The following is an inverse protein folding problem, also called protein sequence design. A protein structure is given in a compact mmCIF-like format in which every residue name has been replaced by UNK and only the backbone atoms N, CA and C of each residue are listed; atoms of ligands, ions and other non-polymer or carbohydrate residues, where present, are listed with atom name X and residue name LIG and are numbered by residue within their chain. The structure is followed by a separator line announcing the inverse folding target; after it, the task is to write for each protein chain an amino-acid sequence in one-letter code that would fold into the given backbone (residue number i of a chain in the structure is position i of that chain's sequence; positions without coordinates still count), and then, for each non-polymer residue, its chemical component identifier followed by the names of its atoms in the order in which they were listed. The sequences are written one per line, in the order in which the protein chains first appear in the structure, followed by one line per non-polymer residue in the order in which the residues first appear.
data_IF_460892377593
#
_entry.id   IF_460892377593
#
_cell.length_a   1.000
_cell.length_b   1.000
_cell.length_c   1.000
_cell.angle_alpha   90.00
_cell.angle_beta   90.00
_cell.angle_gamma   90.00
#
_symmetry.space_group_name_H-M   'P 1'
#
loop_
_entity.id
_entity.type
_entity.pdbx_description
1 polymer ?
#
# COMPACT_ATOMS: atom_id res chain seq x y z
N UNK A 1 7.76 21.64 -4.27
CA UNK A 1 8.35 20.77 -5.25
C UNK A 1 7.24 19.27 -5.31
N UNK A 2 6.65 19.43 -6.36
CA UNK A 2 5.77 19.05 -6.98
C UNK A 2 5.54 17.67 -6.41
N UNK A 3 4.57 17.09 -5.79
CA UNK A 3 3.91 15.82 -5.48
C UNK A 3 3.93 14.72 -6.85
N UNK A 4 4.35 13.48 -7.15
CA UNK A 4 3.81 13.25 -8.43
C UNK A 4 2.64 13.00 -8.60
N UNK A 5 2.24 12.63 -10.45
CA UNK A 5 0.70 12.89 -10.63
C UNK A 5 0.61 11.13 -10.04
N UNK A 6 -0.51 10.82 -10.07
CA UNK A 6 -0.61 9.28 -9.54
C UNK A 6 -0.52 8.68 -10.98
N UNK A 7 -0.93 8.94 -11.98
CA UNK A 7 -0.75 7.95 -13.35
C UNK A 7 0.85 7.66 -13.40
N UNK A 8 1.57 8.83 -13.25
CA UNK A 8 2.75 8.95 -13.61
C UNK A 8 3.53 8.32 -12.97
N UNK A 9 3.26 8.24 -11.30
CA UNK A 9 3.02 6.89 -10.35
C UNK A 9 3.17 5.32 -10.87
N UNK A 10 2.11 5.37 -11.36
CA UNK A 10 1.32 3.62 -11.54
C UNK A 10 2.98 3.34 -12.81
N UNK A 11 2.83 4.27 -13.99
CA UNK A 11 3.44 3.51 -15.17
C UNK A 11 5.25 3.85 -14.54
N UNK A 12 5.33 4.76 -13.36
CA UNK A 12 6.92 4.50 -13.16
C UNK A 12 6.99 3.22 -11.99
N UNK A 13 5.83 2.43 -11.35
CA UNK A 13 5.93 1.36 -10.66
C UNK A 13 6.14 0.02 -11.77
N UNK A 14 5.22 0.24 -12.67
CA UNK A 14 5.00 -1.01 -13.97
C UNK A 14 6.11 -1.18 -14.67
N UNK A 15 7.06 -0.11 -15.07
CA UNK A 15 8.65 -0.11 -15.55
C UNK A 15 9.33 -0.84 -15.05
N UNK A 16 9.37 -1.34 -13.34
CA UNK A 16 10.08 -2.25 -12.55
C UNK A 16 11.80 -1.58 -12.84
N UNK A 17 11.82 0.02 -12.92
CA UNK A 17 13.38 0.42 -13.08
C UNK A 17 13.70 0.89 -11.05
N UNK A 18 12.79 1.10 -10.38
CA UNK A 18 12.84 1.17 -9.17
C UNK A 18 13.47 -0.27 -8.39
N UNK A 19 14.36 -0.71 -7.14
CA UNK A 19 14.58 -1.79 -6.70
C UNK A 19 13.17 -2.64 -6.14
N UNK A 20 12.34 -1.52 -5.95
CA UNK A 20 11.23 -2.03 -4.67
C UNK A 20 10.06 -1.42 -5.99
N UNK A 21 8.54 -2.51 -5.87
CA UNK A 21 7.61 -1.98 -7.15
C UNK A 21 6.60 -1.91 -5.59
N UNK A 22 7.09 -1.10 -4.69
CA UNK A 22 5.95 -0.75 -3.75
C UNK A 22 5.62 1.13 -3.95
N UNK A 23 4.87 1.58 -4.31
CA UNK A 23 4.25 3.03 -4.28
C UNK A 23 3.27 3.92 -2.99
N UNK A 24 3.52 4.80 -2.56
CA UNK A 24 2.47 5.33 -1.58
C UNK A 24 1.49 6.21 -2.47
N UNK A 25 0.81 6.13 -2.64
CA UNK A 25 -0.60 7.56 -2.35
C UNK A 25 -1.13 7.89 -1.75
N UNK A 26 -0.97 9.23 -1.40
CA UNK A 26 -1.72 10.15 -0.40
C UNK A 26 -2.93 10.38 -1.28
N UNK A 27 -3.71 9.64 -0.52
CA UNK A 27 -5.08 10.50 -1.58
C UNK A 27 -6.14 10.89 -0.91
N UNK A 28 -6.69 12.21 -1.55
CA UNK A 28 -7.37 13.18 -1.26
C UNK A 28 -8.77 12.70 -0.75
N UNK A 29 -9.10 13.18 0.50
CA UNK A 29 -10.53 13.05 1.01
C UNK A 29 -11.70 12.68 -0.31
N UNK A 30 -11.88 13.83 -1.23
CA UNK A 30 -12.60 13.61 -1.95
C UNK A 30 -12.84 12.61 -2.95
N UNK A 31 -11.90 11.63 -2.63
CA UNK A 31 -11.44 10.13 -3.75
C UNK A 31 -12.08 9.08 -3.21
N UNK A 32 -11.80 9.15 -1.26
CA UNK A 32 -12.31 8.20 -0.40
C UNK A 32 -13.62 7.31 -0.81
N UNK A 33 -13.79 6.01 -0.83
CA UNK A 33 -15.15 5.51 -1.01
C UNK A 33 -15.02 5.33 -2.74
N UNK A 34 -13.75 5.70 -3.80
CA UNK A 34 -14.12 5.31 -5.03
C UNK A 34 -13.00 4.75 -5.24
N UNK A 35 -12.02 4.02 -4.60
CA UNK A 35 -11.52 3.20 -4.98
C UNK A 35 -11.16 2.32 -5.81
N UNK A 36 -12.25 1.87 -5.72
CA UNK A 36 -12.51 1.01 -7.21
C UNK A 36 -12.72 1.58 -8.50
N UNK A 37 -13.70 2.20 -7.95
CA UNK A 37 -13.38 3.49 -9.72
C UNK A 37 -12.53 3.75 -10.06
N UNK A 38 -11.37 4.38 -9.41
CA UNK A 38 -9.89 4.90 -9.48
C UNK A 38 -8.96 4.08 -9.81
N UNK A 39 -8.90 2.96 -9.45
CA UNK A 39 -8.19 1.37 -10.07
C UNK A 39 -8.72 1.05 -11.08
N UNK A 40 -10.17 0.93 -12.20
CA UNK A 40 -10.77 0.69 -12.77
C UNK A 40 -10.21 1.55 -14.08
N UNK A 41 -10.31 3.30 -13.56
CA UNK A 41 -9.54 4.35 -14.35
C UNK A 41 -7.69 4.02 -14.88
N UNK A 42 -7.19 3.62 -13.95
CA UNK A 42 -5.69 3.73 -13.97
C UNK A 42 -5.15 2.07 -14.51
N UNK A 43 -6.58 1.13 -14.52
CA UNK A 43 -6.44 -0.25 -15.50
C UNK A 43 -5.38 -0.94 -14.45
N UNK A 44 -5.69 -0.38 -12.90
CA UNK A 44 -5.10 -1.52 -11.85
C UNK A 44 -6.37 -1.97 -10.79
N UNK A 45 -5.43 -3.51 -10.11
CA UNK A 45 -6.85 -4.43 -9.58
C UNK A 45 -7.16 -3.35 -8.18
N UNK A 46 -7.90 -3.06 -8.12
CA UNK A 46 -8.47 -2.71 -6.31
C UNK A 46 -8.75 -4.06 -6.02
N UNK A 47 -8.35 -3.65 -4.06
CA UNK A 47 -8.03 -4.61 -3.22
C UNK A 47 -8.35 -3.78 -1.74
N UNK A 48 -9.38 -4.37 -1.35
CA UNK A 48 -9.40 -3.89 0.07
C UNK A 48 -8.45 -5.29 1.07
N UNK A 49 -7.52 -3.94 1.76
CA UNK A 49 -6.61 -5.59 2.50
C UNK A 49 -7.14 -5.59 3.84
N UNK A 50 -8.21 -4.72 4.38
CA UNK A 50 -8.89 -5.36 5.72
C UNK A 50 -9.70 -6.96 5.11
N UNK A 51 -10.81 -6.30 4.25
CA UNK A 51 -11.29 -7.61 3.91
C UNK A 51 -10.58 -8.97 3.14
N UNK A 52 -9.82 -8.93 2.71
CA UNK A 52 -8.50 -9.96 1.86
C UNK A 52 -7.79 -10.43 3.22
N UNK A 53 -7.48 -9.69 4.48
CA UNK A 53 -6.84 -10.15 5.70
C UNK A 53 -8.05 -11.20 6.74
N UNK A 54 -9.37 -10.43 6.53
CA UNK A 54 -10.12 -10.81 7.22
C UNK A 54 -11.11 -12.51 5.98
N UNK A 55 -10.87 -12.51 4.98
CA UNK A 55 -11.09 -13.69 4.40
C UNK A 55 -10.29 -14.61 4.18
N UNK A 56 -8.91 -14.76 4.92
CA UNK A 56 -7.65 -16.07 5.55
C UNK A 56 -7.90 -16.07 6.73
N UNK A 57 -9.25 -15.83 7.43
CA UNK A 57 -9.00 -16.25 8.68
C UNK A 57 -9.96 -17.67 8.98
N UNK A 58 -8.84 -18.45 9.27
CA UNK A 58 -9.47 -19.62 9.26
C UNK A 58 -10.94 -19.80 10.08
N UNK A 59 -11.96 -20.93 9.80
CA UNK A 59 -13.32 -21.38 9.81
C UNK A 59 -13.46 -21.21 11.57
N UNK A 60 -14.26 -19.92 11.76
CA UNK A 60 -14.21 -20.01 13.23
C UNK A 60 -13.72 -19.13 14.48
N UNK A 61 -12.72 -18.78 13.52
CA UNK A 61 -12.30 -17.34 13.89
C UNK A 61 -12.20 -16.06 13.73
N UNK A 62 -12.78 -14.91 14.82
CA UNK A 62 -13.64 -13.79 14.68
C UNK A 62 -12.36 -12.51 14.74
N UNK A 63 -11.28 -13.23 15.48
CA UNK A 63 -10.39 -12.07 15.63
C UNK A 63 -8.89 -12.07 14.93
N UNK A 64 -8.39 -11.66 14.14
CA UNK A 64 -6.90 -11.83 13.49
C UNK A 64 -6.23 -10.51 14.70
N UNK A 65 -4.95 -11.31 15.02
CA UNK A 65 -4.09 -10.52 15.76
C UNK A 65 -3.48 -9.48 15.24
N UNK A 66 -3.48 -8.49 15.22
CA UNK A 66 -2.59 -7.36 14.02
C UNK A 66 -1.16 -7.21 14.54
N UNK A 67 0.01 -7.70 13.54
CA UNK A 67 0.94 -7.34 14.19
C UNK A 67 2.23 -6.37 12.58
N UNK A 68 3.06 -5.55 12.79
CA UNK A 68 3.46 -5.55 11.40
C UNK A 68 4.03 -6.54 11.17
N UNK A 69 4.40 -7.71 11.78
CA UNK A 69 4.58 -8.79 10.68
C UNK A 69 3.60 -9.91 10.43
N UNK A 70 2.44 -9.55 10.58
CA UNK A 70 1.07 -9.76 10.02
C UNK A 70 1.03 -9.37 8.73
N UNK A 71 0.37 -8.03 8.67
CA UNK A 71 0.69 -6.62 7.93
C UNK A 71 1.90 -7.14 6.84
N UNK A 72 2.52 -7.05 6.81
CA UNK A 72 3.87 -7.31 5.76
C UNK A 72 3.94 -8.98 4.82
N UNK A 73 3.47 -9.79 6.14
CA UNK A 73 3.07 -11.03 5.26
C UNK A 73 1.37 -11.17 4.28
N UNK A 74 0.90 -10.39 4.69
CA UNK A 74 -0.47 -10.05 3.93
C UNK A 74 0.03 -9.38 2.46
N UNK A 75 0.32 -8.15 2.49
CA UNK A 75 1.05 -7.50 1.58
C UNK A 75 2.01 -7.95 0.37
N UNK A 76 2.92 -9.34 1.06
CA UNK A 76 3.58 -10.08 0.63
C UNK A 76 3.36 -10.93 -0.35
N UNK A 77 1.65 -11.68 0.12
CA UNK A 77 0.97 -12.75 -0.37
C UNK A 77 0.36 -11.54 -1.35
N UNK A 78 0.13 -10.21 -1.12
CA UNK A 78 -1.09 -10.22 -2.19
C UNK A 78 0.14 -9.80 -3.50
N UNK A 79 1.19 -9.19 -3.53
CA UNK A 79 2.60 -9.03 -4.14
C UNK A 79 2.80 -10.04 -5.07
N UNK A 80 2.39 -11.26 -4.17
CA UNK A 80 2.70 -12.47 -5.19
C UNK A 80 2.24 -13.16 -5.64
N UNK A 81 0.79 -12.90 -5.30
CA UNK A 81 -0.34 -13.28 -6.02
C UNK A 81 -0.58 -13.27 -7.46
N UNK A 82 -1.01 -14.23 -8.77
CA UNK A 82 -1.51 -14.32 -9.91
C UNK A 82 -3.01 -13.20 -9.87
N UNK A 83 -2.91 -11.99 -10.00
CA UNK A 83 -4.42 -11.64 -10.69
C UNK A 83 -4.07 -10.71 -11.74
N UNK A 84 -5.73 -10.44 -11.73
CA UNK A 84 -5.83 -9.73 -12.66
C UNK A 84 -5.08 -8.26 -13.51
N UNK A 85 -4.45 -8.08 -12.72
CA UNK A 85 -3.54 -6.96 -13.45
C UNK A 85 -1.72 -7.16 -12.63
N UNK A 86 -0.96 -6.74 -13.03
CA UNK A 86 0.31 -7.00 -12.58
C UNK A 86 0.92 -5.35 -11.82
N UNK A 87 -0.23 -4.61 -11.48
CA UNK A 87 -0.43 -3.39 -10.33
C UNK A 87 -1.87 -3.59 -9.46
N UNK A 88 -1.68 -3.39 -8.20
CA UNK A 88 -2.82 -3.24 -6.88
C UNK A 88 -2.83 -2.18 -6.34
N UNK A 89 -3.91 -1.66 -6.25
CA UNK A 89 -4.49 -0.31 -5.58
C UNK A 89 -5.09 -1.00 -4.30
N UNK A 90 -3.91 -0.86 -3.31
CA UNK A 90 -4.51 -1.36 -1.81
C UNK A 90 -4.75 -0.36 -1.32
N UNK A 91 -6.05 -0.42 -0.70
CA UNK A 91 -6.35 0.55 0.14
C UNK A 91 -6.89 0.26 1.71
N UNK A 92 -7.55 1.17 2.13
CA UNK A 92 -7.86 0.37 3.74
C UNK A 92 -6.78 0.09 5.02
N UNK A 93 -5.41 0.51 4.67
CA UNK A 93 -4.41 -0.05 5.26
C UNK A 93 -4.03 0.77 6.47
N UNK A 94 -4.55 1.83 6.17
CA UNK A 94 -4.65 3.03 7.55
C UNK A 94 -5.63 2.65 8.65
N UNK A 95 -6.68 1.90 8.55
CA UNK A 95 -7.78 1.27 8.96
C UNK A 95 -6.96 0.56 10.13
N UNK A 96 -5.98 -0.72 9.46
CA UNK A 96 -5.07 -1.43 10.05
C UNK A 96 -3.70 -1.26 10.72
N UNK A 97 -2.96 -0.01 10.15
CA UNK A 97 -2.50 0.39 10.87
C UNK A 97 -2.74 1.18 12.12
N UNK A 98 -3.59 1.75 12.30
CA UNK A 98 -4.37 2.80 13.31
C UNK A 98 -4.58 1.53 14.63
N UNK A 99 -4.64 0.07 14.16
CA UNK A 99 -4.80 -0.66 15.57
C UNK A 99 -3.19 -0.85 16.14
N UNK A 100 -2.13 -0.32 15.40
CA UNK A 100 -0.77 -1.43 15.89
C UNK A 100 0.05 0.11 16.23
N UNK A 101 0.77 -0.70 16.86
CA UNK A 101 1.47 0.58 17.96
C UNK A 101 2.49 1.25 16.97
N UNK A 102 2.85 2.58 17.28
CA UNK A 102 3.90 3.89 16.30
C UNK A 102 5.01 2.88 15.79
N UNK A 103 5.96 2.41 16.85
CA UNK A 103 6.92 1.40 16.79
C UNK A 103 6.70 0.68 15.88
N UNK A 104 6.09 -0.10 15.88
CA UNK A 104 5.88 -1.23 14.64
C UNK A 104 4.92 -0.57 13.33
N UNK A 105 4.22 0.42 13.42
CA UNK A 105 3.89 1.44 12.44
C UNK A 105 4.89 1.68 11.58
N UNK A 106 6.19 2.20 12.26
CA UNK A 106 7.33 2.50 11.18
C UNK A 106 8.13 1.79 11.35
N UNK A 107 8.21 0.23 11.27
CA UNK A 107 8.65 -0.84 11.08
C UNK A 107 7.92 -1.56 9.67
N UNK A 108 6.73 -1.16 9.63
CA UNK A 108 5.58 -1.66 8.12
C UNK A 108 6.57 -0.74 6.97
N UNK A 109 6.17 0.87 7.67
CA UNK A 109 7.02 1.50 6.45
C UNK A 109 8.29 1.55 5.93
N UNK A 110 8.82 1.06 6.42
CA UNK A 110 10.29 1.02 6.36
C UNK A 110 10.36 -0.46 5.35
N UNK A 111 9.61 -1.45 6.01
CA UNK A 111 9.83 -2.87 4.88
C UNK A 111 9.16 -2.90 3.76
N UNK A 112 8.15 -1.93 3.71
CA UNK A 112 7.39 -1.31 2.74
C UNK A 112 8.47 -0.52 1.73
N UNK A 113 9.64 0.02 1.98
CA UNK A 113 10.26 0.89 1.31
C UNK A 113 11.42 -0.17 0.84
N UNK A 114 11.64 -0.69 2.02
CA UNK A 114 13.05 -1.61 1.54
C UNK A 114 12.94 -3.20 0.65
N UNK A 115 11.56 -3.34 1.20
CA UNK A 115 11.69 -5.57 0.48
C UNK A 115 10.73 -5.49 -0.24
N UNK A 116 10.34 -6.62 -0.66
CA UNK A 116 9.40 -6.66 -1.91
C UNK A 116 10.41 -6.80 -3.37
N UNK A 117 11.41 -6.90 -3.52
CA UNK A 117 12.11 -7.14 -4.67
C UNK A 117 11.59 -8.69 -5.22
N UNK A 118 11.37 -8.37 -6.98
CA UNK A 118 10.90 -9.86 -7.69
C UNK A 118 9.64 -10.37 -7.44
N UNK A 119 8.30 -9.15 -6.94
CA UNK A 119 7.31 -9.80 -6.35
C UNK A 119 6.90 -9.44 -8.09
N UNK A 120 5.75 -10.77 -8.08
CA UNK A 120 4.73 -10.47 -9.49
C UNK A 120 4.27 -9.43 -10.00
N UNK A 121 3.74 -9.11 -8.95
CA UNK A 121 2.49 -7.80 -8.47
C UNK A 121 3.90 -6.40 -8.05
N UNK A 122 3.16 -5.19 -8.69
CA UNK A 122 3.28 -3.85 -7.58
C UNK A 122 2.37 -3.42 -7.02
N UNK A 123 2.66 -3.28 -6.50
CA UNK A 123 1.57 -2.54 -5.12
C UNK A 123 1.39 -1.24 -4.66
N UNK A 124 0.47 -0.28 -5.33
CA UNK A 124 -0.04 1.16 -5.08
C UNK A 124 -0.79 1.31 -3.82
N UNK A 125 -0.24 1.59 -2.50
CA UNK A 125 -0.56 2.06 -0.80
C UNK A 125 -1.39 3.33 -0.75
N UNK A 126 -2.60 3.03 -1.21
CA UNK A 126 -3.76 4.43 -0.63
C UNK A 126 -3.66 4.32 0.30
N UNK A 127 -3.62 5.92 1.28
CA UNK A 127 -3.39 6.11 2.27
C UNK A 127 -4.30 7.72 2.21
N UNK A 128 -5.63 7.51 3.29
CA UNK A 128 -6.20 9.60 3.23
C UNK A 128 -4.55 10.37 3.64
N UNK A 129 -4.98 11.33 3.26
CA UNK A 129 -4.10 12.37 3.02
C UNK A 129 -3.68 13.37 4.70
N UNK A 130 -5.42 13.07 5.04
CA UNK A 130 -5.66 13.50 6.36
C UNK A 130 -4.98 12.79 7.66
N UNK A 131 -4.54 11.54 7.21
CA UNK A 131 -4.28 10.55 8.43
C UNK A 131 -2.84 10.89 8.71
N UNK A 132 -2.18 11.69 8.75
CA UNK A 132 -0.60 12.28 9.15
C UNK A 132 -0.20 11.16 9.91
N UNK A 133 -0.69 11.50 11.38
CA UNK A 133 -0.58 10.13 12.22
C UNK A 133 -0.18 8.73 11.96
N UNK A 134 -0.43 8.48 10.99
CA UNK A 134 -0.16 7.17 10.71
C UNK A 134 0.82 6.91 9.21
N UNK A 135 1.19 8.63 8.68
CA UNK A 135 2.38 8.11 7.54
C UNK A 135 3.96 7.85 8.03
N UNK A 136 4.82 7.48 7.33
CA UNK A 136 5.76 7.08 7.49
C UNK A 136 6.41 8.66 7.91
N UNK A 137 7.23 8.08 8.87
CA UNK A 137 8.15 9.51 9.74
C UNK A 137 8.72 10.11 8.37
N UNK A 138 8.79 11.38 8.82
CA UNK A 138 9.58 12.97 7.72
C UNK A 138 10.56 12.35 6.93
N UNK A 139 11.69 11.83 7.35
CA UNK A 139 12.90 11.25 7.08
C UNK A 139 12.77 10.20 6.02
N UNK A 140 11.49 9.32 5.99
CA UNK A 140 11.26 8.31 5.63
C UNK A 140 10.60 9.23 4.29
N UNK A 141 9.82 9.61 4.49
CA UNK A 141 8.17 9.83 3.82
C UNK A 141 9.30 11.36 3.15
N UNK A 142 10.04 11.53 3.00
CA UNK A 142 11.27 12.41 2.15
C UNK A 142 11.69 11.49 1.06
N UNK A 143 12.24 10.01 1.85
CA UNK A 143 13.14 9.01 0.97
C UNK A 143 11.81 8.69 -0.08
N UNK A 144 10.83 8.79 0.22
CA UNK A 144 9.62 7.88 -0.62
C UNK A 144 9.43 9.28 -2.06
N UNK A 145 9.43 10.81 -1.50
CA UNK A 145 9.30 11.35 -2.58
C UNK A 145 10.63 11.69 -3.36
N UNK A 146 11.83 11.25 -2.75
CA UNK A 146 13.20 11.26 -3.38
C UNK A 146 13.96 10.18 -4.63
N UNK A 147 12.77 8.97 -4.15
CA UNK A 147 13.08 7.58 -5.13
C UNK A 147 11.91 8.14 -6.11
N UNK A 148 11.11 8.85 -5.86
CA UNK A 148 9.59 8.96 -7.52
C UNK A 148 8.26 8.36 -6.93
N UNK A 149 8.60 7.66 -5.57
CA UNK A 149 7.35 6.61 -5.04
C UNK A 149 6.44 7.12 -4.03
N UNK A 150 6.07 8.60 -4.24
CA UNK A 150 4.92 9.17 -3.82
C UNK A 150 4.04 10.13 -4.76
N UNK A 151 2.69 9.70 -4.44
CA UNK A 151 1.91 10.44 -5.07
C UNK A 151 0.42 11.31 -4.21
#
# INVERSE_FOLDING_TARGET
MAQTDLETLVEYLRRRTARTHVGLWLMPLNRIGHEAEIAVRLGVQALDIGNYLHGKLPTGADFVRLSAQKVIETLDDVASSIGQSDCVLVYNLDLLLSGIKDEERQQIWLDLFNRFPGRARVLLIAVPDTATHLLPSESLHKKWQDDSRLA
#
